data_IF_977153401223
#
_entry.id   IF_977153401223
#
_cell.length_a   1.000
_cell.length_b   1.000
_cell.length_c   1.000
_cell.angle_alpha   90.00
_cell.angle_beta   90.00
_cell.angle_gamma   90.00
#
_symmetry.space_group_name_H-M   'P 1'
#
loop_
_entity.id
_entity.type
_entity.pdbx_description
1 polymer ?
#
# COMPACT_ATOMS: atom_id res chain seq x y z
N UNK A 1 -18.37 -21.95 -10.19
CA UNK A 1 -17.41 -22.95 -10.06
C UNK A 1 -16.03 -22.35 -8.99
N UNK A 2 -15.80 -22.81 -7.86
CA UNK A 2 -14.88 -22.06 -7.03
C UNK A 2 -13.30 -22.88 -7.42
N UNK A 3 -12.97 -21.56 -7.95
CA UNK A 3 -11.00 -22.12 -8.16
C UNK A 3 -10.62 -22.09 -6.84
N UNK A 4 -9.45 -23.52 -6.34
CA UNK A 4 -8.71 -24.00 -5.61
C UNK A 4 -8.25 -22.64 -5.09
N UNK A 5 -7.62 -22.42 -3.90
CA UNK A 5 -6.93 -21.57 -3.26
C UNK A 5 -5.64 -21.53 -3.58
N UNK A 6 -5.04 -22.74 -3.29
CA UNK A 6 -3.92 -23.03 -3.99
C UNK A 6 -3.31 -22.30 -5.01
N UNK A 7 -4.00 -23.11 -6.05
CA UNK A 7 -4.08 -22.55 -7.94
C UNK A 7 -4.04 -21.18 -7.89
N UNK A 8 -5.29 -20.46 -7.33
CA UNK A 8 -5.87 -18.73 -7.38
C UNK A 8 -3.83 -18.68 -6.60
N UNK A 9 -3.27 -19.18 -6.00
CA UNK A 9 -2.03 -18.16 -5.47
C UNK A 9 -0.65 -18.57 -6.47
N UNK A 10 -0.59 -20.08 -7.32
CA UNK A 10 -0.01 -19.92 -8.20
C UNK A 10 -0.29 -19.22 -9.66
N UNK A 11 -1.81 -19.13 -9.90
CA UNK A 11 -1.61 -18.44 -10.91
C UNK A 11 -1.18 -16.68 -10.47
N UNK A 12 -1.55 -16.16 -9.57
CA UNK A 12 -1.06 -14.78 -9.07
C UNK A 12 0.45 -14.53 -9.52
N UNK A 13 1.23 -15.67 -8.99
CA UNK A 13 2.14 -15.41 -8.60
C UNK A 13 3.18 -15.93 -10.55
N UNK A 14 2.51 -16.67 -11.27
CA UNK A 14 2.57 -16.39 -13.07
C UNK A 14 2.01 -15.50 -13.70
N UNK A 15 1.17 -14.80 -12.95
CA UNK A 15 0.81 -13.70 -14.05
C UNK A 15 1.59 -12.09 -13.47
N UNK A 16 2.10 -12.54 -12.33
CA UNK A 16 2.46 -11.79 -11.74
C UNK A 16 4.58 -11.29 -12.34
N UNK A 17 5.25 -12.67 -12.70
CA UNK A 17 6.54 -12.57 -13.32
C UNK A 17 6.14 -12.68 -14.75
N UNK A 18 5.02 -13.07 -15.31
CA UNK A 18 5.21 -13.07 -16.62
C UNK A 18 4.83 -11.44 -17.16
N UNK A 19 4.25 -10.71 -16.15
CA UNK A 19 3.79 -8.94 -16.29
C UNK A 19 5.18 -8.57 -16.41
N UNK A 20 6.17 -8.76 -15.65
CA UNK A 20 7.31 -8.15 -15.72
C UNK A 20 8.22 -8.79 -16.47
N UNK A 21 8.04 -9.28 -17.66
CA UNK A 21 9.01 -9.74 -18.65
C UNK A 21 8.50 -9.37 -19.85
N UNK A 22 6.73 -9.08 -19.88
CA UNK A 22 5.91 -8.60 -21.22
C UNK A 22 6.34 -6.90 -21.25
N UNK A 23 6.13 -6.39 -22.28
CA UNK A 23 5.75 -5.05 -22.42
C UNK A 23 4.12 -5.20 -22.65
N UNK A 24 3.65 -4.55 -22.08
CA UNK A 24 1.99 -4.32 -21.80
C UNK A 24 1.74 -2.91 -21.45
N UNK A 25 0.52 -2.82 -21.52
CA UNK A 25 -0.17 -1.47 -21.37
C UNK A 25 0.25 -1.63 -19.98
N UNK A 26 0.09 0.01 -19.39
CA UNK A 26 0.84 0.48 -17.95
C UNK A 26 -0.45 -0.38 -16.77
N UNK A 27 -1.73 0.06 -17.61
CA UNK A 27 -2.94 -0.32 -16.35
C UNK A 27 -2.77 -1.60 -16.15
N UNK A 28 -2.16 -2.17 -17.08
CA UNK A 28 -2.25 -4.03 -17.01
C UNK A 28 -1.28 -4.59 -16.27
N UNK A 29 -0.03 -3.72 -16.76
CA UNK A 29 1.14 -4.17 -15.63
C UNK A 29 0.61 -3.57 -14.48
N UNK A 30 0.19 -2.34 -14.20
CA UNK A 30 -0.06 -2.13 -12.74
C UNK A 30 -1.18 -3.05 -11.60
N UNK A 31 -1.28 -3.68 -12.54
CA UNK A 31 -2.93 -4.36 -11.90
C UNK A 31 -2.17 -6.01 -10.88
N UNK A 32 -1.47 -6.37 -12.39
CA UNK A 32 -0.98 -7.29 -12.05
C UNK A 32 0.23 -7.74 -11.29
N UNK A 33 1.11 -6.62 -11.26
CA UNK A 33 2.13 -6.10 -10.48
C UNK A 33 1.75 -6.54 -8.97
N UNK A 34 0.59 -5.86 -8.91
CA UNK A 34 0.34 -5.85 -7.55
C UNK A 34 -0.62 -6.96 -6.96
N UNK A 35 -0.80 -8.16 -7.94
CA UNK A 35 -1.63 -8.77 -7.50
C UNK A 35 -1.31 -9.82 -5.99
N UNK A 36 0.78 -9.72 -5.99
CA UNK A 36 1.08 -10.55 -4.94
C UNK A 36 0.34 -10.21 -3.57
N UNK A 37 0.43 -8.79 -3.59
CA UNK A 37 0.27 -7.60 -2.43
C UNK A 37 -1.59 -7.63 -1.75
N UNK A 38 -2.35 -7.86 -2.74
CA UNK A 38 -3.86 -8.64 -2.44
C UNK A 38 -4.04 -9.92 -2.12
N UNK A 39 -2.97 -10.70 -2.73
CA UNK A 39 -3.03 -12.30 -2.30
C UNK A 39 -2.70 -12.31 -1.04
N UNK A 40 -1.93 -11.75 -0.38
CA UNK A 40 -0.92 -11.47 0.93
C UNK A 40 -2.00 -11.21 1.70
N UNK A 41 -3.12 -9.93 1.56
CA UNK A 41 -3.80 -9.22 2.25
C UNK A 41 -4.86 -10.51 2.59
N UNK A 42 -5.63 -11.32 1.74
CA UNK A 42 -6.53 -12.68 1.71
C UNK A 42 -5.90 -14.04 2.90
N UNK A 43 -4.63 -13.82 2.74
CA UNK A 43 -4.00 -14.99 3.28
C UNK A 43 -4.20 -14.40 5.00
N UNK A 44 -3.30 -13.61 5.00
CA UNK A 44 -3.67 -12.65 6.67
C UNK A 44 -5.24 -12.52 7.13
N UNK A 45 -5.84 -12.40 6.09
CA UNK A 45 -7.54 -12.44 6.70
C UNK A 45 -7.91 -13.26 6.98
N UNK A 46 -7.29 -14.63 6.06
CA UNK A 46 -7.88 -15.94 6.55
C UNK A 46 -7.80 -16.92 7.54
N UNK A 47 -6.15 -16.41 8.16
CA UNK A 47 -5.51 -16.73 8.84
C UNK A 47 -4.84 -16.47 9.46
N UNK A 48 -5.39 -15.06 10.72
CA UNK A 48 -5.06 -14.29 11.17
C UNK A 48 -3.94 -14.40 12.57
N UNK A 49 -4.19 -15.35 13.03
CA UNK A 49 -3.81 -15.99 14.00
C UNK A 49 -2.03 -16.17 13.29
N UNK A 50 -1.83 -16.15 12.32
CA UNK A 50 -0.54 -16.25 11.76
C UNK A 50 0.23 -14.45 12.39
N UNK A 51 -0.49 -13.78 12.24
CA UNK A 51 0.08 -12.31 12.79
C UNK A 51 0.57 -12.31 14.91
N UNK A 52 -0.06 -13.79 15.26
CA UNK A 52 0.47 -14.14 16.74
C UNK A 52 1.73 -14.16 16.74
N UNK A 53 2.61 -15.36 15.86
CA UNK A 53 3.45 -15.59 15.66
C UNK A 53 4.84 -14.61 15.75
N UNK A 54 6.10 -14.46 16.73
CA UNK A 54 6.84 -13.37 16.80
C UNK A 54 7.93 -14.10 15.94
N UNK A 55 8.20 -14.94 15.01
CA UNK A 55 8.85 -15.88 14.12
C UNK A 55 8.32 -14.83 12.72
N UNK A 56 6.77 -14.78 12.40
CA UNK A 56 6.68 -13.43 11.41
C UNK A 56 6.88 -12.29 11.78
N UNK A 57 7.07 -11.46 12.75
CA UNK A 57 7.14 -10.39 13.11
C UNK A 57 9.07 -10.13 12.59
N UNK A 58 9.51 -11.01 13.13
CA UNK A 58 11.14 -10.94 12.97
C UNK A 58 11.86 -11.33 11.92
N UNK A 59 11.07 -12.31 10.98
CA UNK A 59 11.06 -12.24 9.39
C UNK A 59 10.70 -10.82 8.25
N UNK A 60 9.98 -10.42 9.00
CA UNK A 60 9.14 -9.26 8.44
C UNK A 60 9.90 -7.85 8.48
N UNK A 61 10.36 -7.89 9.90
CA UNK A 61 11.32 -6.88 10.40
C UNK A 61 12.58 -7.35 9.23
N UNK A 62 13.52 -8.23 9.42
CA UNK A 62 14.34 -8.38 8.91
C UNK A 62 14.18 -8.17 7.00
N UNK A 63 13.48 -8.65 7.08
CA UNK A 63 13.38 -8.62 5.22
C UNK A 63 12.51 -6.81 4.99
N UNK A 64 12.15 -6.43 5.99
CA UNK A 64 12.21 -4.64 5.64
C UNK A 64 13.23 -4.02 5.70
N UNK A 65 14.51 -4.25 6.73
CA UNK A 65 15.09 -3.33 7.02
C UNK A 65 16.25 -4.21 5.94
N UNK A 66 16.50 -5.36 5.57
CA UNK A 66 17.32 -5.64 4.31
C UNK A 66 16.58 -4.64 2.98
N UNK A 67 15.82 -5.27 2.78
CA UNK A 67 15.31 -4.06 1.33
C UNK A 67 15.18 -2.48 1.55
N UNK A 68 15.76 -1.92 2.75
CA UNK A 68 15.16 -0.81 2.92
C UNK A 68 17.33 -0.71 2.71
N UNK A 69 17.79 -1.27 3.43
CA UNK A 69 19.25 -1.11 2.98
C UNK A 69 19.89 -1.66 1.81
N UNK A 70 19.45 -1.91 1.18
CA UNK A 70 19.46 -2.88 -0.47
C UNK A 70 19.10 -1.77 -1.24
N UNK A 71 18.16 -1.29 -0.84
CA UNK A 71 17.59 0.12 -2.14
C UNK A 71 18.54 1.37 -1.66
N UNK A 72 19.29 1.69 -0.42
CA UNK A 72 20.07 2.43 -0.26
C UNK A 72 21.53 2.22 -0.78
N UNK A 73 22.10 1.17 -0.73
CA UNK A 73 23.67 0.67 -1.71
C UNK A 73 23.49 0.20 -3.21
N UNK A 74 22.38 0.12 -3.68
CA UNK A 74 21.97 -0.35 -5.39
C UNK A 74 22.01 1.14 -6.01
N UNK A 75 21.75 2.60 -5.21
CA UNK A 75 22.11 3.77 -5.57
C UNK A 75 21.35 4.15 -7.49
N UNK A 76 20.31 3.72 -7.53
CA UNK A 76 19.51 3.61 -8.61
C UNK A 76 18.97 5.09 -8.50
N UNK A 77 17.36 5.12 -9.10
CA UNK A 77 16.61 5.79 -9.29
C UNK A 77 16.02 5.91 -7.87
N UNK A 78 16.45 6.01 -7.12
CA UNK A 78 15.50 5.40 -5.36
C UNK A 78 14.53 6.51 -5.17
N UNK A 79 13.78 7.53 -5.77
CA UNK A 79 12.92 7.60 -5.74
C UNK A 79 11.70 7.00 -6.79
N UNK A 80 12.10 6.20 -7.22
CA UNK A 80 10.67 5.20 -8.18
C UNK A 80 10.90 4.28 -7.24
N UNK A 81 9.79 4.40 -5.98
CA UNK A 81 9.45 3.37 -5.33
C UNK A 81 8.29 2.70 -5.31
N UNK A 82 7.17 3.21 -6.13
CA UNK A 82 5.47 3.22 -6.53
C UNK A 82 5.68 1.37 -7.16
N UNK A 83 6.40 1.03 -7.56
CA UNK A 83 6.42 0.09 -8.69
C UNK A 83 7.27 -1.13 -8.02
N UNK A 84 5.67 -2.45 -8.34
CA UNK A 84 6.18 -3.89 -7.54
C UNK A 84 7.12 -4.67 -8.55
N UNK A 85 8.43 -4.00 -8.60
CA UNK A 85 9.39 -4.93 -9.45
C UNK A 85 9.51 -6.61 -8.58
N UNK A 86 9.91 -7.52 -9.46
CA UNK A 86 10.90 -8.48 -9.11
C UNK A 86 11.60 -8.62 -7.95
N UNK A 87 12.75 -7.33 -8.35
CA UNK A 87 13.97 -7.74 -7.30
C UNK A 87 13.01 -6.52 -5.42
N UNK A 88 12.11 -6.32 -5.59
CA UNK A 88 11.83 -5.31 -4.48
C UNK A 88 10.75 -5.98 -3.86
N UNK A 89 9.55 -6.60 -4.37
CA UNK A 89 8.44 -7.20 -4.24
C UNK A 89 8.57 -7.93 -3.23
N UNK A 90 9.91 -8.54 -2.56
CA UNK A 90 9.89 -9.50 -1.33
C UNK A 90 9.90 -8.30 -0.18
N UNK A 91 10.55 -7.38 -0.31
CA UNK A 91 10.48 -6.76 0.74
C UNK A 91 9.51 -5.94 0.48
N UNK A 92 8.30 -5.78 -0.14
CA UNK A 92 7.31 -4.93 0.11
C UNK A 92 6.03 -5.45 1.02
N UNK A 93 6.31 -6.87 0.28
CA UNK A 93 5.47 -8.23 1.40
C UNK A 93 5.91 -8.35 2.25
N UNK A 94 6.94 -8.23 2.75
CA UNK A 94 7.51 -8.08 4.26
C UNK A 94 6.82 -6.96 4.95
N UNK A 95 7.09 -5.68 4.87
CA UNK A 95 6.63 -4.45 5.31
C UNK A 95 5.06 -4.79 5.30
N UNK A 96 4.43 -5.28 4.07
CA UNK A 96 3.06 -5.56 4.36
C UNK A 96 2.71 -6.21 5.65
N UNK A 97 3.21 -7.37 5.59
CA UNK A 97 3.25 -8.25 7.66
C UNK A 97 3.19 -7.65 8.00
N UNK A 98 4.66 -6.84 8.29
CA UNK A 98 5.09 -5.72 9.46
C UNK A 98 4.07 -5.12 9.89
N UNK A 99 3.06 -3.95 8.68
CA UNK A 99 2.40 -3.48 9.36
C UNK A 99 1.18 -3.66 9.56
N UNK A 100 0.25 -5.04 9.58
CA UNK A 100 -0.11 -5.72 9.69
C UNK A 100 -0.29 -6.46 11.42
N UNK A 101 0.97 -7.18 11.71
CA UNK A 101 1.51 -7.29 13.17
C UNK A 101 1.07 -6.08 13.71
N UNK A 102 1.88 -5.16 13.26
CA UNK A 102 1.95 -3.93 14.52
C UNK A 102 0.52 -3.71 14.41
N UNK A 103 -0.42 -3.35 13.71
CA UNK A 103 -2.11 -3.23 13.39
C UNK A 103 -2.23 -4.11 14.78
N UNK A 104 -2.25 -5.31 14.74
CA UNK A 104 -2.75 -6.33 15.55
C UNK A 104 -2.39 -6.59 16.47
N UNK A 105 -1.41 -6.03 17.06
CA UNK A 105 -0.80 -6.10 18.35
C UNK A 105 -1.26 -4.42 19.59
N UNK A 106 -0.92 -3.71 18.66
CA UNK A 106 -1.20 -2.14 19.26
C UNK A 106 -2.48 -1.58 19.16
N UNK A 107 -3.32 -2.64 18.41
CA UNK A 107 -4.88 -1.81 18.16
C UNK A 107 -5.67 -1.07 19.66
N UNK A 108 -5.16 -1.02 20.52
CA UNK A 108 -5.95 -0.60 21.70
C UNK A 108 -5.34 0.73 22.18
N UNK A 109 -4.03 0.90 20.70
CA UNK A 109 -3.20 2.23 21.73
C UNK A 109 -4.10 3.33 20.75
N UNK A 110 -3.93 4.65 21.41
CA UNK A 110 -5.00 5.82 21.03
C UNK A 110 -4.29 6.32 19.64
N UNK A 111 -3.14 5.90 19.13
CA UNK A 111 -2.75 6.20 17.72
C UNK A 111 -3.52 5.07 16.76
N UNK A 112 -3.69 3.75 17.06
CA UNK A 112 -4.15 3.14 16.41
C UNK A 112 -5.89 3.70 16.08
N UNK A 113 -6.26 3.53 17.35
CA UNK A 113 -8.01 4.15 17.50
C UNK A 113 -7.92 5.12 16.55
N UNK A 114 -7.04 6.23 16.53
CA UNK A 114 -7.27 7.14 15.76
C UNK A 114 -7.52 6.62 14.24
N UNK A 115 -6.32 6.29 13.38
CA UNK A 115 -6.35 5.53 12.18
C UNK A 115 -7.38 4.76 11.87
N UNK A 116 -7.97 3.85 12.85
CA UNK A 116 -9.40 3.53 12.35
C UNK A 116 -10.25 4.13 12.29
N UNK A 117 -10.91 5.19 12.97
CA UNK A 117 -12.02 5.79 12.59
C UNK A 117 -11.89 6.65 10.99
N UNK A 118 -10.68 6.64 10.06
CA UNK A 118 -10.60 6.73 9.22
C UNK A 118 -10.74 5.42 7.96
N UNK A 119 -11.02 4.25 8.73
CA UNK A 119 -10.73 2.96 8.05
C UNK A 119 -12.09 2.63 7.33
N UNK A 120 -12.89 3.74 7.45
CA UNK A 120 -14.62 4.15 6.81
C UNK A 120 -14.19 4.75 5.62
N UNK A 121 -13.09 5.27 5.55
CA UNK A 121 -13.09 6.42 4.34
C UNK A 121 -11.64 5.52 3.71
N UNK A 122 -11.13 4.21 4.07
CA UNK A 122 -9.88 3.75 3.23
C UNK A 122 -10.33 3.71 1.44
N UNK A 123 -11.06 3.97 0.80
CA UNK A 123 -11.31 4.60 -0.46
C UNK A 123 -11.16 5.51 -0.79
N UNK A 124 -11.28 6.67 -0.20
CA UNK A 124 -10.86 8.25 -0.69
C UNK A 124 -9.23 7.99 -0.34
N UNK A 125 -8.76 7.08 0.65
CA UNK A 125 -7.05 7.10 0.96
C UNK A 125 -6.38 6.82 -0.05
N UNK A 126 -7.02 5.56 -0.37
CA UNK A 126 -6.51 4.76 -1.67
C UNK A 126 -6.86 5.72 -2.75
N UNK A 127 -7.44 6.15 -3.39
CA UNK A 127 -7.54 7.24 -4.38
C UNK A 127 -6.70 8.65 -4.45
N UNK A 128 -6.60 8.96 -3.14
CA UNK A 128 -5.79 10.46 -2.64
C UNK A 128 -4.50 10.36 -2.81
N UNK A 129 -4.37 9.37 -1.91
CA UNK A 129 -2.75 8.50 -1.84
C UNK A 129 -1.58 8.80 -2.96
N UNK A 130 -2.07 7.75 -4.36
CA UNK A 130 -1.12 8.25 -5.11
C UNK A 130 -1.01 9.69 -6.07
N UNK A 131 -1.74 10.15 -5.92
CA UNK A 131 -1.67 11.58 -7.00
C UNK A 131 -0.77 12.60 -5.38
N UNK A 132 -0.66 12.83 -4.86
CA UNK A 132 -0.68 13.48 -3.86
C UNK A 132 1.15 13.22 -3.24
N UNK A 133 1.06 11.52 -3.52
CA UNK A 133 2.58 10.98 -3.25
C UNK A 133 3.17 11.52 -4.25
N UNK A 134 2.81 11.64 -5.63
CA UNK A 134 3.72 11.80 -7.19
C UNK A 134 3.90 12.99 -7.10
N UNK A 135 3.02 13.99 -6.81
CA UNK A 135 2.89 16.08 -6.67
C UNK A 135 4.09 15.72 -5.59
N UNK A 136 4.24 15.19 -3.95
CA UNK A 136 5.10 15.74 -3.03
C UNK A 136 6.40 15.14 -3.44
N UNK A 137 6.54 14.17 -4.43
CA UNK A 137 7.81 13.70 -4.56
C UNK A 137 8.55 14.51 -5.60
N UNK A 138 7.52 15.32 -6.33
CA UNK A 138 8.20 16.19 -7.37
C UNK A 138 8.90 17.40 -6.76
N UNK A 139 8.02 17.64 -5.91
CA UNK A 139 8.28 19.05 -4.55
C UNK A 139 9.72 18.46 -3.61
N UNK A 140 9.59 17.55 -3.33
CA UNK A 140 10.40 17.12 -2.23
C UNK A 140 12.04 17.00 -3.21
N UNK A 141 11.52 16.52 -4.09
CA UNK A 141 13.35 16.28 -5.55
C UNK A 141 13.27 17.95 -5.79
N UNK A 142 12.50 18.61 -6.02
CA UNK A 142 12.79 20.27 -6.50
C UNK A 142 13.55 21.22 -4.84
N UNK A 143 12.79 20.67 -3.81
CA UNK A 143 13.84 21.38 -2.94
C UNK A 143 15.35 20.70 -2.38
N UNK A 144 15.45 19.77 -3.17
CA UNK A 144 16.87 19.03 -2.94
C UNK A 144 16.99 18.33 -1.77
N UNK A 145 15.96 17.30 -1.23
CA UNK A 145 16.17 16.64 -0.41
C UNK A 145 17.08 15.18 -0.58
N UNK A 146 18.16 15.20 -1.18
CA UNK A 146 18.73 14.09 -1.21
C UNK A 146 18.96 12.90 -0.01
N UNK A 147 18.74 12.69 1.32
CA UNK A 147 18.52 12.03 2.32
C UNK A 147 17.49 10.70 1.61
N UNK A 148 17.65 9.88 1.36
CA UNK A 148 16.58 8.82 0.79
C UNK A 148 15.46 8.52 2.57
N UNK A 149 16.36 8.32 3.74
CA UNK A 149 15.17 8.80 4.63
C UNK A 149 14.51 9.28 5.34
N UNK A 150 15.12 10.43 5.14
CA UNK A 150 14.16 12.06 5.21
C UNK A 150 13.43 11.99 3.93
N UNK A 151 13.64 11.79 2.84
CA UNK A 151 12.81 11.97 1.96
C UNK A 151 11.69 10.87 1.74
N UNK A 152 11.58 9.94 2.16
CA UNK A 152 10.98 8.66 2.60
C UNK A 152 9.53 8.83 3.85
N UNK A 153 10.22 9.55 4.84
CA UNK A 153 9.22 9.85 5.98
C UNK A 153 9.19 10.80 5.18
N UNK A 154 9.14 12.16 5.16
CA UNK A 154 8.43 13.21 4.20
C UNK A 154 7.47 12.62 3.21
N UNK A 155 7.65 11.89 2.59
CA UNK A 155 6.84 11.46 1.72
C UNK A 155 5.58 10.93 2.18
N UNK A 156 5.68 9.75 2.93
CA UNK A 156 4.79 9.14 3.59
C UNK A 156 3.80 10.01 4.47
N UNK A 157 4.71 10.76 5.21
CA UNK A 157 3.95 11.35 6.08
C UNK A 157 3.14 12.98 5.51
N UNK A 158 3.58 13.49 4.74
CA UNK A 158 3.05 14.24 3.54
C UNK A 158 1.62 14.01 3.04
N UNK A 159 2.03 12.64 2.32
CA UNK A 159 0.85 11.83 1.23
C UNK A 159 -0.09 11.47 2.63
N UNK A 160 0.39 10.80 3.74
CA UNK A 160 -0.59 10.30 4.85
C UNK A 160 -1.64 11.99 5.17
N UNK A 161 -1.12 13.01 5.74
CA UNK A 161 -1.80 14.21 5.93
C UNK A 161 -2.79 14.48 5.12
N UNK A 162 -2.14 14.56 3.83
CA UNK A 162 -2.89 14.92 2.77
C UNK A 162 -4.35 13.94 2.35
N UNK A 163 -3.81 12.67 2.52
CA UNK A 163 -5.37 12.08 2.36
C UNK A 163 -6.04 11.94 3.80
N UNK A 164 -5.76 12.41 5.05
CA UNK A 164 -6.90 12.22 6.13
C UNK A 164 -7.75 13.67 5.97
N UNK A 165 -6.68 14.98 5.39
CA UNK A 165 -7.62 16.25 4.89
C UNK A 165 -8.19 16.05 3.83
N UNK A 166 -8.28 15.11 3.26
CA UNK A 166 -9.27 15.36 2.21
C UNK A 166 -10.58 14.06 2.33
N UNK A 167 -10.18 13.29 3.11
CA UNK A 167 -11.46 12.35 4.52
C UNK A 167 -12.04 12.94 5.23
N UNK A 168 -11.56 14.46 5.62
CA UNK A 168 -11.93 15.32 6.72
C UNK A 168 -12.86 16.31 5.83
N UNK A 169 -12.25 16.78 4.63
CA UNK A 169 -13.09 17.65 3.78
C UNK A 169 -14.19 16.87 2.96
N UNK A 170 -14.00 15.81 2.63
CA UNK A 170 -15.18 14.84 1.79
C UNK A 170 -16.72 14.66 3.50
N UNK A 171 -16.45 14.69 4.76
CA UNK A 171 -17.11 14.77 5.37
C UNK A 171 -17.68 16.11 5.64
N UNK A 172 -17.44 16.92 5.56
CA UNK A 172 -18.04 18.20 5.51
C UNK A 172 -18.65 18.76 4.21
N UNK A 173 -18.21 18.68 2.93
CA UNK A 173 -18.72 19.07 2.04
C UNK A 173 -19.31 17.62 1.08
N UNK A 174 -20.65 17.76 1.01
CA UNK A 174 -21.32 17.10 -0.09
C UNK A 174 -20.70 16.56 -1.46
N UNK A 175 -19.90 17.75 -1.93
CA UNK A 175 -19.51 17.76 -3.60
C UNK A 175 -18.25 16.76 -3.35
N UNK A 176 -17.71 17.01 -2.30
CA UNK A 176 -16.27 16.25 -2.30
C UNK A 176 -16.49 14.40 -1.70
N UNK A 177 -17.18 14.52 -1.02
CA UNK A 177 -18.54 13.27 -0.66
C UNK A 177 -18.80 12.33 -2.35
N UNK A 178 -19.51 13.50 -2.79
CA UNK A 178 -20.10 12.40 -4.33
C UNK A 178 -18.91 12.25 -4.55
N UNK A 179 -17.92 12.40 -5.35
CA UNK A 179 -17.01 12.32 -6.16
C UNK A 179 -16.73 10.94 -5.84
N UNK A 180 -16.32 10.64 -4.50
CA UNK A 180 -16.27 9.43 -3.50
C UNK A 180 -17.02 8.16 -3.46
N UNK A 181 -18.24 8.69 -3.33
CA UNK A 181 -19.27 7.57 -3.13
C UNK A 181 -20.46 8.35 -3.77
N UNK A 182 -20.38 8.07 -4.96
CA UNK A 182 -21.76 8.59 -5.50
C UNK A 182 -22.93 7.90 -5.66
N UNK A 183 -22.77 6.45 -5.53
CA UNK A 183 -23.88 5.65 -5.06
C UNK A 183 -25.06 6.30 -3.92
N UNK A 184 -24.23 7.01 -2.61
CA UNK A 184 -25.28 7.47 -1.68
C UNK A 184 -25.91 8.48 -2.48
N UNK A 185 -25.54 9.21 -3.25
CA UNK A 185 -26.63 10.32 -4.35
C UNK A 185 -27.13 9.58 -5.32
N UNK A 186 -26.44 9.55 -6.36
CA UNK A 186 -27.47 8.17 -6.77
C UNK A 186 -28.22 6.93 -6.29
N UNK A 187 -29.47 7.60 -6.23
CA UNK A 187 -30.68 6.50 -5.90
C UNK A 187 -30.75 5.39 -7.49
N UNK A 188 -29.59 4.88 -7.93
CA UNK A 188 -29.93 3.58 -8.64
C UNK A 188 -30.89 2.81 -8.05
N UNK A 189 -31.92 3.28 -8.22
CA UNK A 189 -33.17 2.33 -7.94
C UNK A 189 -33.19 0.95 -8.64
N UNK A 190 -32.75 -0.25 -7.89
CA UNK A 190 -33.30 -1.54 -8.21
C UNK A 190 -35.10 -1.54 -8.08
#
# INVERSE_FOLDING_TARGET
>A
MRIPFHTQLVLCIILFVLVQLIDLPYFIYSAFSWLPCFYVGIIIGKNINILNSYVVFAVSLIITVLGLAVRIYLGGMWFRNNDMLLNTAIFKIGSIFLMFFLFYHFRNNKFFNYFEKYGKYSIIIYLVHLPFSSFFKIVLLRIGISNYFLFLFLLIFLSCSASIFICYLSGKMNVVNFFFHPDKYLKISE
#
